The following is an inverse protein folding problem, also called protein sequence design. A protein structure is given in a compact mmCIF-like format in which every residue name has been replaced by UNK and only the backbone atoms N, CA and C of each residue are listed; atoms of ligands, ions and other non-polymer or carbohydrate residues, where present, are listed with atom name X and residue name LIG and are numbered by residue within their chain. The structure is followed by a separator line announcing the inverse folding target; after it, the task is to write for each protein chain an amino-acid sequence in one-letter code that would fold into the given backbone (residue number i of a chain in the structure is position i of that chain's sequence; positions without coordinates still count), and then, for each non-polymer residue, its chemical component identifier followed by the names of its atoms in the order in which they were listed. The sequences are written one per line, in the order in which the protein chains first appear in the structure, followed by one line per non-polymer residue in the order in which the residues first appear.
data_IF_268027474609
#
_entry.id   IF_268027474609
#
_cell.length_a   1.000
_cell.length_b   1.000
_cell.length_c   1.000
_cell.angle_alpha   90.00
_cell.angle_beta   90.00
_cell.angle_gamma   90.00
#
_symmetry.space_group_name_H-M   'P 1'
#
loop_
_entity.id
_entity.type
_entity.pdbx_description
1 polymer ?
#
# COMPACT_ATOMS: atom_id res chain seq x y z
N UNK A 1 11.82 52.11 -5.79
CA UNK A 1 11.19 51.58 -6.25
C UNK A 1 9.26 52.16 -5.67
N UNK A 2 8.37 51.95 -6.23
CA UNK A 2 7.14 52.72 -5.34
C UNK A 2 6.94 51.81 -4.53
N UNK A 3 6.50 51.74 -3.66
CA UNK A 3 5.37 50.99 -2.63
C UNK A 3 4.62 50.17 -2.66
N UNK A 4 3.75 50.51 -3.72
CA UNK A 4 3.01 49.91 -5.22
C UNK A 4 3.84 48.21 -5.44
N UNK A 5 4.91 48.69 -6.11
CA UNK A 5 5.85 47.70 -6.70
C UNK A 5 6.51 46.64 -5.50
N UNK A 6 6.51 47.19 -4.32
CA UNK A 6 7.07 46.29 -3.79
C UNK A 6 5.83 45.07 -3.23
N UNK A 7 4.56 45.51 -3.10
CA UNK A 7 3.34 44.92 -2.58
C UNK A 7 3.14 43.85 -3.69
N UNK A 8 3.38 44.58 -5.31
CA UNK A 8 2.91 43.11 -5.88
C UNK A 8 4.05 41.95 -5.91
N UNK A 9 5.25 42.28 -5.90
CA UNK A 9 6.28 41.38 -5.60
C UNK A 9 5.97 40.44 -4.70
N UNK A 10 5.59 40.51 -3.39
CA UNK A 10 5.43 40.15 -1.98
C UNK A 10 4.30 39.07 -2.85
N UNK A 11 3.05 39.39 -3.00
CA UNK A 11 2.09 38.98 -3.51
C UNK A 11 2.07 37.78 -4.80
N UNK A 12 3.55 38.11 -5.48
CA UNK A 12 3.75 36.95 -6.59
C UNK A 12 4.64 35.91 -6.09
N UNK A 13 5.25 36.53 -5.14
CA UNK A 13 6.12 35.54 -4.14
C UNK A 13 4.84 34.58 -3.66
N UNK A 14 4.52 35.37 -2.50
CA UNK A 14 3.27 34.31 -1.90
C UNK A 14 2.76 33.13 -2.85
N UNK A 15 1.92 33.83 -4.05
CA UNK A 15 1.29 32.46 -4.93
C UNK A 15 2.00 31.59 -5.75
N UNK A 16 3.70 32.02 -5.88
CA UNK A 16 4.73 31.26 -5.92
C UNK A 16 4.89 29.87 -5.21
N UNK A 17 4.90 30.37 -4.18
CA UNK A 17 5.05 29.71 -2.73
C UNK A 17 3.85 28.65 -2.57
N UNK A 18 2.88 29.02 -2.68
CA UNK A 18 1.20 28.16 -2.73
C UNK A 18 1.47 27.28 -3.67
N UNK A 19 1.68 27.66 -5.31
CA UNK A 19 1.61 26.51 -6.18
C UNK A 19 2.79 25.53 -6.00
N UNK A 20 3.93 25.62 -5.45
CA UNK A 20 4.91 24.50 -5.38
C UNK A 20 4.37 23.70 -4.07
N UNK A 21 3.31 24.00 -3.77
CA UNK A 21 2.93 22.65 -2.87
C UNK A 21 2.81 21.35 -3.35
N UNK A 22 2.34 21.29 -4.74
CA UNK A 22 2.31 20.10 -5.30
C UNK A 22 3.07 19.06 -6.11
N UNK A 23 4.47 19.00 -5.22
CA UNK A 23 5.66 17.99 -5.64
C UNK A 23 5.58 16.87 -4.80
N UNK A 24 5.25 16.09 -5.09
CA UNK A 24 5.74 14.54 -4.88
C UNK A 24 5.88 14.27 -2.96
N UNK A 25 4.33 13.94 -2.82
CA UNK A 25 4.79 13.00 -1.52
C UNK A 25 5.58 11.93 -1.72
N UNK A 26 6.67 11.69 -1.50
CA UNK A 26 7.25 10.53 -1.76
C UNK A 26 6.71 9.78 0.19
N UNK A 27 6.13 8.78 -0.81
CA UNK A 27 5.68 7.73 0.75
C UNK A 27 6.47 7.37 1.20
N UNK A 28 6.60 8.19 2.38
CA UNK A 28 8.29 8.03 3.48
C UNK A 28 7.33 6.57 4.16
N UNK A 29 7.92 5.17 4.12
CA UNK A 29 7.79 3.92 4.55
C UNK A 29 7.47 4.32 5.96
N UNK A 30 6.36 4.74 6.67
CA UNK A 30 5.84 4.37 7.84
C UNK A 30 5.23 3.01 8.44
N UNK A 31 5.35 2.33 9.29
CA UNK A 31 4.93 1.71 10.16
C UNK A 31 3.61 1.72 11.14
N UNK A 32 2.36 1.29 11.14
CA UNK A 32 1.37 1.97 10.96
C UNK A 32 0.64 0.46 11.81
N UNK A 33 0.22 0.75 12.78
CA UNK A 33 -0.93 -0.24 13.34
C UNK A 33 -2.24 -0.24 12.78
N UNK A 34 -2.82 -1.14 12.74
CA UNK A 34 -4.19 -0.99 11.73
C UNK A 34 -5.46 -0.92 12.85
N UNK A 35 -5.61 0.66 13.00
CA UNK A 35 -6.69 1.23 13.84
C UNK A 35 -8.21 1.22 13.79
N UNK A 36 -8.55 0.22 12.68
CA UNK A 36 -9.86 -0.06 12.15
C UNK A 36 -10.27 -0.70 11.52
N UNK A 37 -11.31 -2.15 11.38
CA UNK A 37 -11.97 -2.71 10.31
C UNK A 37 -12.01 -2.37 9.16
N UNK A 38 -12.26 -0.95 9.14
CA UNK A 38 -12.44 -0.43 7.40
C UNK A 38 -10.76 0.33 7.11
N UNK A 39 -9.95 -0.65 6.33
CA UNK A 39 -8.67 -0.09 6.35
C UNK A 39 -8.56 0.09 4.69
N UNK A 40 -7.61 0.99 4.83
CA UNK A 40 -7.62 2.19 3.87
C UNK A 40 -5.87 2.57 3.44
N UNK A 41 -5.90 2.30 1.93
CA UNK A 41 -4.16 3.14 1.58
C UNK A 41 -4.40 3.67 0.84
N UNK A 42 -3.40 4.28 -0.15
CA UNK A 42 -2.78 4.32 -1.40
C UNK A 42 -1.61 3.48 -1.78
N UNK A 43 -1.91 2.83 -3.22
CA UNK A 43 -0.92 2.15 -3.61
C UNK A 43 -0.87 2.57 -5.20
N UNK A 44 0.33 2.28 -5.75
CA UNK A 44 0.81 2.65 -7.26
C UNK A 44 2.27 2.17 -7.77
N UNK A 45 1.99 1.11 -8.74
CA UNK A 45 3.28 0.60 -9.27
C UNK A 45 4.29 1.39 -9.30
N UNK A 46 5.66 1.04 -9.64
CA UNK A 46 6.67 1.45 -9.71
C UNK A 46 7.59 0.18 -10.41
N UNK A 47 7.81 0.53 -11.73
CA UNK A 47 8.73 -0.21 -12.58
C UNK A 47 9.48 0.00 -13.25
N UNK A 48 10.84 0.28 -12.83
CA UNK A 48 12.02 1.32 -13.21
C UNK A 48 11.69 2.32 -12.90
N UNK A 49 11.93 3.01 -14.34
CA UNK A 49 11.39 4.64 -14.18
C UNK A 49 9.52 5.02 -14.96
N UNK A 50 8.90 3.88 -14.97
CA UNK A 50 8.02 4.22 -14.78
C UNK A 50 6.79 3.93 -13.93
N UNK A 51 6.33 4.96 -13.82
CA UNK A 51 4.94 5.13 -12.27
C UNK A 51 3.41 5.02 -12.77
N UNK A 52 3.00 3.99 -12.55
CA UNK A 52 1.62 3.92 -12.77
C UNK A 52 0.40 4.82 -12.32
N UNK A 53 -0.50 4.89 -12.46
CA UNK A 53 -1.97 5.64 -11.29
C UNK A 53 -1.62 5.47 -10.42
N UNK A 54 -1.92 6.26 -9.58
CA UNK A 54 -2.22 6.19 -7.62
C UNK A 54 -3.82 5.38 -7.44
N UNK A 55 -3.66 4.55 -6.92
CA UNK A 55 -5.37 4.18 -6.27
C UNK A 55 -5.13 4.29 -4.51
N UNK A 56 -6.73 4.52 -4.09
CA UNK A 56 -7.32 4.30 -3.26
C UNK A 56 -7.94 3.26 -2.85
N UNK A 57 -7.04 2.31 -1.97
CA UNK A 57 -7.64 0.86 -1.77
C UNK A 57 -8.89 0.43 -0.39
N UNK A 58 -9.57 0.26 -0.28
CA UNK A 58 -10.22 0.31 0.67
C UNK A 58 -10.52 -1.68 1.15
N UNK A 59 -10.42 -2.12 2.23
CA UNK A 59 -10.81 -3.26 2.43
C UNK A 59 -11.44 -3.19 4.05
N UNK A 60 -12.27 -4.25 4.29
CA UNK A 60 -12.61 -5.07 5.82
C UNK A 60 -11.02 -5.88 5.78
N UNK A 61 -11.24 -5.47 7.31
CA UNK A 61 -10.12 -7.06 8.04
C UNK A 61 -10.97 -6.75 9.86
N UNK A 62 -11.05 -8.39 9.88
CA UNK A 62 -11.17 -8.74 10.96
C UNK A 62 -10.68 -8.04 12.20
N UNK A 63 -11.72 -8.08 13.10
CA UNK A 63 -11.46 -7.20 14.20
C UNK A 63 -10.62 -7.46 15.12
N UNK A 64 -9.93 -9.14 14.99
CA UNK A 64 -9.04 -8.96 15.59
C UNK A 64 -7.21 -8.73 15.29
N UNK A 65 -7.78 -8.40 13.93
CA UNK A 65 -6.33 -7.60 13.26
C UNK A 65 -6.58 -6.18 13.63
N UNK A 66 -7.28 -5.60 14.31
CA UNK A 66 -7.20 -4.23 14.61
C UNK A 66 -6.23 -4.21 16.47
N UNK A 67 -5.51 -3.36 15.81
CA UNK A 67 -4.35 -3.10 17.29
C UNK A 67 -3.17 -4.07 17.38
N UNK A 68 -3.75 -5.52 16.92
CA UNK A 68 -2.40 -6.49 16.61
C UNK A 68 -1.57 -6.82 15.39
N UNK A 69 -1.92 -6.63 14.17
CA UNK A 69 -1.03 -6.24 12.98
C UNK A 69 -1.09 -4.80 12.81
N UNK A 70 0.24 -4.78 12.18
CA UNK A 70 0.39 -3.30 11.37
C UNK A 70 1.32 -3.45 10.47
N UNK A 71 0.95 -2.73 9.28
CA UNK A 71 1.23 -2.31 7.99
C UNK A 71 2.62 -1.36 7.55
N UNK A 72 3.40 -1.83 6.76
CA UNK A 72 3.86 -1.03 6.45
C UNK A 72 3.79 -0.99 4.77
N UNK A 73 3.58 0.42 4.81
CA UNK A 73 3.40 1.07 3.09
C UNK A 73 4.67 1.57 2.34
N UNK A 74 5.07 0.86 1.37
CA UNK A 74 5.97 1.01 0.11
C UNK A 74 5.97 2.13 -0.89
N UNK A 75 4.40 2.33 -0.86
CA UNK A 75 3.81 3.47 -2.46
C UNK A 75 3.46 1.68 -3.00
N UNK A 76 4.14 1.08 -3.76
CA UNK A 76 3.56 -0.31 -4.36
C UNK A 76 3.28 -1.65 -3.78
N UNK A 77 3.76 -1.63 -2.43
CA UNK A 77 3.33 -2.76 -1.39
C UNK A 77 2.99 -2.64 -0.02
N UNK A 78 1.86 -3.05 0.04
CA UNK A 78 1.83 -3.24 1.12
C UNK A 78 2.33 -4.19 2.76
N UNK A 79 3.35 -4.29 3.47
CA UNK A 79 3.63 -5.54 4.33
C UNK A 79 2.55 -5.18 5.13
N UNK A 80 1.76 -6.81 5.52
CA UNK A 80 0.93 -6.79 6.72
C UNK A 80 2.41 -7.78 7.74
N UNK A 81 2.62 -7.32 8.85
CA UNK A 81 2.72 -7.70 9.77
C UNK A 81 2.26 -7.86 11.64
N UNK A 82 3.28 -9.16 12.29
CA UNK A 82 3.12 -8.59 13.77
C UNK A 82 4.11 -7.80 14.51
N UNK A 83 3.77 -7.55 15.43
CA UNK A 83 4.76 -5.78 16.14
C UNK A 83 5.63 -7.02 17.17
N UNK A 84 6.04 -8.05 16.68
CA UNK A 84 6.94 -8.76 17.35
C UNK A 84 8.98 -8.26 17.61
N UNK A 85 9.41 -7.95 18.25
CA UNK A 85 10.88 -7.63 18.34
C UNK A 85 11.14 -6.05 17.70
N UNK A 86 10.02 -5.34 17.50
CA UNK A 86 11.15 -3.74 16.81
C UNK A 86 10.83 -3.52 15.12
N UNK A 87 11.11 -4.78 14.40
CA UNK A 87 10.96 -4.90 12.83
C UNK A 87 9.61 -5.49 12.66
N UNK A 88 9.22 -6.11 13.63
CA UNK A 88 7.76 -7.13 13.06
C UNK A 88 8.10 -8.48 11.92
N UNK A 89 7.21 -9.23 12.05
CA UNK A 89 7.03 -10.22 10.97
C UNK A 89 6.10 -10.34 10.71
N UNK A 90 6.69 -11.04 9.06
CA UNK A 90 6.28 -10.52 7.70
C UNK A 90 5.14 -11.51 7.33
N UNK A 91 3.72 -11.46 7.23
CA UNK A 91 2.47 -12.44 7.42
C UNK A 91 2.09 -12.39 5.77
N UNK A 92 1.76 -11.28 5.30
CA UNK A 92 1.26 -11.23 3.94
C UNK A 92 1.42 -9.56 3.23
N UNK A 93 1.42 -9.71 1.74
CA UNK A 93 1.50 -8.29 1.28
C UNK A 93 0.19 -8.48 0.28
N UNK A 94 0.03 -6.99 0.05
CA UNK A 94 -0.81 -6.78 -1.55
C UNK A 94 0.07 -5.29 -2.19
N UNK A 95 -0.05 -6.13 -3.71
CA UNK A 95 1.36 -5.35 -4.32
C UNK A 95 0.29 -4.64 -5.67
N UNK A 96 0.57 -3.48 -6.17
CA UNK A 96 0.29 -3.26 -7.18
C UNK A 96 1.41 -3.13 -8.50
N UNK A 97 1.18 -3.51 -9.02
CA UNK A 97 2.21 -4.54 -10.48
C UNK A 97 1.82 -3.59 -11.67
N UNK A 98 2.46 -3.69 -12.81
CA UNK A 98 2.43 -2.78 -13.97
C UNK A 98 2.00 -4.38 -14.78
N UNK A 99 1.63 -4.70 -15.87
CA UNK A 99 1.19 -5.68 -16.87
C UNK A 99 2.75 -6.36 -17.06
N UNK A 100 3.61 -5.92 -17.13
CA UNK A 100 4.95 -6.58 -17.31
C UNK A 100 5.37 -7.54 -16.17
N UNK A 101 5.18 -6.67 -14.78
CA UNK A 101 5.66 -6.97 -13.58
C UNK A 101 4.68 -8.20 -13.14
N UNK A 102 3.40 -7.94 -13.59
CA UNK A 102 2.67 -9.14 -13.18
C UNK A 102 2.80 -10.33 -13.99
N UNK A 103 3.03 -10.55 -15.35
CA UNK A 103 3.20 -11.48 -16.01
C UNK A 103 4.74 -12.22 -15.42
N UNK A 104 5.62 -11.39 -15.55
CA UNK A 104 7.09 -11.81 -14.72
C UNK A 104 6.74 -12.38 -13.47
N UNK A 105 6.20 -11.77 -12.80
CA UNK A 105 5.66 -12.94 -11.15
C UNK A 105 5.05 -14.17 -11.42
N UNK A 106 3.98 -14.27 -12.66
CA UNK A 106 3.22 -15.26 -12.37
C UNK A 106 3.65 -15.86 -13.23
N UNK A 107 4.49 -15.90 -13.99
CA UNK A 107 5.90 -16.85 -14.63
C UNK A 107 7.24 -17.37 -13.95
N UNK A 108 7.24 -16.87 -13.07
CA UNK A 108 8.51 -16.81 -12.19
C UNK A 108 7.82 -17.47 -10.49
N UNK A 109 6.70 -17.25 -10.40
CA UNK A 109 6.47 -17.74 -8.80
C UNK A 109 4.72 -18.47 -9.07
N UNK A 110 4.60 -19.30 -10.10
CA UNK A 110 3.11 -19.95 -10.41
C UNK A 110 2.92 -20.73 -8.77
N UNK A 111 1.72 -20.00 -8.70
CA UNK A 111 0.89 -20.13 -7.17
C UNK A 111 1.59 -19.43 -5.95
N UNK A 112 2.18 -18.78 -5.83
CA UNK A 112 2.62 -17.68 -5.24
C UNK A 112 1.84 -16.85 -4.66
N UNK A 113 1.30 -16.43 -6.04
CA UNK A 113 0.62 -14.98 -6.21
C UNK A 113 -0.41 -14.78 -6.52
N UNK A 114 -1.57 -14.52 -5.92
CA UNK A 114 -2.81 -14.37 -6.42
C UNK A 114 -3.30 -12.91 -6.72
N UNK A 115 -3.97 -12.80 -7.97
CA UNK A 115 -4.78 -11.75 -8.69
C UNK A 115 -6.17 -11.30 -8.03
N UNK A 116 -6.21 -10.31 -7.16
CA UNK A 116 -7.10 -9.38 -6.70
C UNK A 116 -8.26 -9.19 -7.78
N UNK A 117 -7.68 -7.89 -8.23
CA UNK A 117 -8.33 -6.67 -9.42
C UNK A 117 -7.17 -6.59 -10.27
N UNK A 118 -7.92 -6.45 -11.53
CA UNK A 118 -7.00 -5.89 -12.74
C UNK A 118 -7.45 -4.78 -13.20
N UNK A 119 -6.99 -3.44 -13.09
CA UNK A 119 -7.80 -2.32 -13.76
C UNK A 119 -7.56 -1.70 -15.27
N UNK A 120 -6.45 -2.63 -15.76
CA UNK A 120 -6.21 -2.62 -17.22
C UNK A 120 -4.97 -1.60 -17.10
N UNK A 121 -4.24 -0.93 -16.64
CA UNK A 121 -2.95 -0.29 -16.41
C UNK A 121 -2.35 -1.38 -14.78
N UNK A 122 -3.38 -1.39 -14.29
CA UNK A 122 -3.19 -1.85 -12.67
C UNK A 122 -3.09 -3.16 -11.93
N UNK A 123 -2.51 -4.08 -11.97
CA UNK A 123 -2.31 -5.37 -11.16
C UNK A 123 -2.30 -5.48 -9.90
N UNK A 124 -3.38 -5.52 -9.13
CA UNK A 124 -3.16 -6.09 -7.38
C UNK A 124 -3.44 -7.27 -7.34
N UNK A 125 -1.89 -7.72 -6.56
CA UNK A 125 -1.83 -8.93 -6.17
C UNK A 125 -1.90 -9.26 -4.68
N UNK A 126 -2.26 -10.21 -4.33
CA UNK A 126 -1.37 -10.34 -2.77
C UNK A 126 -0.43 -12.00 -2.35
N UNK A 127 -0.01 -11.72 -1.71
CA UNK A 127 0.83 -12.61 -1.59
C UNK A 127 1.02 -13.19 -0.13
N UNK A 128 0.43 -14.49 0.19
CA UNK A 128 0.35 -15.24 1.71
C UNK A 128 1.64 -16.20 1.44
N UNK A 129 2.60 -16.16 2.82
CA UNK A 129 3.09 -17.58 2.76
C UNK A 129 2.60 -18.63 2.99
N UNK A 130 3.52 -20.26 2.53
CA UNK A 130 2.74 -21.50 2.85
C UNK A 130 2.60 -21.82 4.42
N UNK A 131 4.07 -21.06 4.76
CA UNK A 131 3.96 -21.63 6.12
C UNK A 131 4.26 -19.97 7.30
N UNK A 132 4.41 -20.74 8.84
CA UNK A 132 4.61 -19.90 9.58
C UNK A 132 5.91 -19.20 10.16
N UNK A 133 7.34 -19.60 8.98
CA UNK A 133 8.66 -19.70 9.29
C UNK A 133 8.83 -18.19 9.48
N UNK A 134 8.09 -17.44 8.35
CA UNK A 134 8.91 -15.75 8.77
C UNK A 134 8.03 -14.89 9.60
N UNK A 135 6.51 -15.75 9.68
CA UNK A 135 5.54 -14.83 10.43
C UNK A 135 5.34 -14.49 12.21
N UNK A 136 6.36 -15.20 12.73
CA UNK A 136 6.41 -15.18 13.86
C UNK A 136 5.40 -15.44 14.80
N UNK A 137 4.10 -16.33 14.32
CA UNK A 137 2.99 -16.63 14.46
C UNK A 137 3.13 -18.07 14.50
N UNK A 138 2.18 -18.79 15.81
CA UNK A 138 1.99 -20.06 16.19
C UNK A 138 1.58 -20.79 15.02
N UNK A 139 1.30 -22.13 14.62
CA UNK A 139 0.79 -22.37 13.57
C UNK A 139 -0.64 -21.95 13.21
N UNK A 140 -1.36 -22.49 14.66
CA UNK A 140 -2.84 -22.45 14.69
C UNK A 140 -3.24 -20.82 14.48
N UNK A 141 -2.30 -20.17 14.90
CA UNK A 141 -2.84 -18.61 14.61
C UNK A 141 -2.67 -18.05 13.21
N UNK A 142 -1.37 -18.47 12.56
CA UNK A 142 -1.49 -18.52 11.14
C UNK A 142 -2.50 -19.05 10.16
N UNK A 143 -2.99 -20.62 10.84
CA UNK A 143 -4.05 -21.08 9.72
C UNK A 143 -4.95 -20.35 10.08
N UNK A 144 -5.36 -20.04 11.16
CA UNK A 144 -6.40 -18.91 11.45
C UNK A 144 -6.78 -17.16 10.40
N UNK A 145 -5.19 -16.79 10.38
CA UNK A 145 -5.15 -15.98 9.25
C UNK A 145 -5.24 -16.35 8.00
N UNK A 146 -4.29 -17.31 7.64
CA UNK A 146 -4.74 -17.79 6.09
C UNK A 146 -6.04 -18.28 5.96
N UNK A 147 -6.86 -18.41 6.41
CA UNK A 147 -8.53 -18.89 6.51
C UNK A 147 -9.01 -17.51 6.10
N UNK A 148 -8.67 -16.11 7.19
CA UNK A 148 -9.03 -14.87 7.35
C UNK A 148 -9.03 -14.62 5.86
N UNK A 149 -7.60 -14.05 5.47
CA UNK A 149 -7.14 -13.17 4.03
C UNK A 149 -7.97 -13.75 2.81
N UNK A 150 -8.62 -14.44 2.56
CA UNK A 150 -9.27 -14.26 1.50
C UNK A 150 -10.60 -13.59 1.39
N UNK A 151 -11.09 -13.81 2.64
CA UNK A 151 -12.53 -13.04 2.90
C UNK A 151 -12.04 -11.17 3.30
N UNK A 152 -10.70 -10.79 3.79
CA UNK A 152 -10.36 -9.56 3.47
C UNK A 152 -10.26 -9.28 1.69
N UNK A 153 -9.31 -10.25 1.52
CA UNK A 153 -8.86 -9.65 -0.45
C UNK A 153 -10.71 -9.83 -1.25
N UNK A 154 -11.61 -10.63 -0.34
CA UNK A 154 -13.17 -10.58 -1.48
C UNK A 154 -13.70 -8.98 -1.02
N UNK A 155 -13.28 -8.82 -0.06
CA UNK A 155 -14.13 -6.83 0.29
C UNK A 155 -12.84 -5.95 -0.02
N UNK A 156 -11.64 -6.23 -0.95
CA UNK A 156 -10.90 -5.41 -1.37
C UNK A 156 -11.22 -4.38 -2.93
N UNK A 157 -11.44 -3.15 -2.61
CA UNK A 157 -12.08 -2.00 -3.59
C UNK A 157 -10.58 -1.47 -3.78
N UNK A 158 -10.36 -0.76 -5.24
CA UNK A 158 -9.52 0.41 -5.71
C UNK A 158 -10.53 1.25 -6.30
N UNK A 159 -10.04 2.48 -6.48
CA UNK A 159 -10.40 3.55 -7.14
C UNK A 159 -9.40 4.67 -7.43
N UNK A 160 -9.17 4.73 -8.57
CA UNK A 160 -8.14 5.78 -8.83
C UNK A 160 -7.89 6.92 -7.74
N UNK A 161 -6.83 7.62 -7.37
CA UNK A 161 -7.05 8.62 -7.18
C UNK A 161 -6.71 10.24 -7.84
N UNK A 162 -7.67 10.71 -7.59
CA UNK A 162 -7.83 12.12 -8.34
C UNK A 162 -7.10 13.36 -7.47
#
# INVERSE_FOLDING_TARGET
MSTKSRLVLVFMLLLVLALSGCAGAFVKSEVQSIASQNFTATLGYVDGSETGPQYNISMAVPEDWVDELEVENLGNVLNFRTPIGGDGAYVFSIEALSAEQYWQASGSFPASQVNIVNLGDTFFVYHLPVDTFYSGLENVQFEALATAVPQVIASFAAEEAQ
#
